data_IF_783417800372
#
_entry.id   IF_783417800372
#
_cell.length_a   1.000
_cell.length_b   1.000
_cell.length_c   1.000
_cell.angle_alpha   90.00
_cell.angle_beta   90.00
_cell.angle_gamma   90.00
#
_symmetry.space_group_name_H-M   'P 1'
#
loop_
_entity.id
_entity.type
_entity.pdbx_description
1 polymer ?
#
# COMPACT_ATOMS: atom_id res chain seq x y z
N UNK A 1 -24.54 -23.70 4.91
CA UNK A 1 -25.33 -21.90 5.55
C UNK A 1 -23.89 -21.23 5.05
N UNK A 2 -23.45 -20.83 3.69
CA UNK A 2 -22.73 -20.04 3.45
C UNK A 2 -22.96 -18.83 3.82
N UNK A 3 -22.45 -18.00 4.67
CA UNK A 3 -22.45 -16.76 5.12
C UNK A 3 -20.58 -16.25 4.27
N UNK A 4 -21.12 -15.36 3.27
CA UNK A 4 -20.36 -14.34 2.43
C UNK A 4 -20.25 -13.55 3.72
N UNK A 5 -19.10 -13.52 4.57
CA UNK A 5 -18.93 -12.20 5.09
C UNK A 5 -17.53 -11.37 4.69
N UNK A 6 -17.84 -10.30 4.25
CA UNK A 6 -16.57 -9.57 3.33
C UNK A 6 -16.04 -8.98 4.07
N UNK A 7 -15.08 -9.54 4.04
CA UNK A 7 -13.70 -8.72 5.06
C UNK A 7 -13.58 -7.14 3.80
N UNK A 8 -14.21 -6.55 4.15
CA UNK A 8 -13.60 -5.37 3.57
C UNK A 8 -12.26 -4.58 4.44
N UNK A 9 -11.00 -5.05 3.49
CA UNK A 9 -10.09 -4.21 3.53
C UNK A 9 -10.36 -2.59 3.53
N UNK A 10 -11.39 -2.11 4.25
CA UNK A 10 -10.85 -0.53 4.25
C UNK A 10 -10.32 -0.16 3.00
N UNK A 11 -11.96 0.56 2.71
CA UNK A 11 -11.66 1.60 1.35
C UNK A 11 -12.87 2.86 2.21
N UNK A 12 -12.82 2.49 3.49
CA UNK A 12 -13.92 3.79 3.85
C UNK A 12 -12.74 3.92 5.55
N UNK A 13 -12.72 5.55 5.69
CA UNK A 13 -12.46 6.28 7.06
C UNK A 13 -10.66 6.47 7.01
N UNK A 14 -10.40 7.30 6.07
CA UNK A 14 -9.17 8.40 6.90
C UNK A 14 -9.26 9.23 5.17
N UNK A 15 -10.15 9.22 4.28
CA UNK A 15 -10.28 10.47 3.30
C UNK A 15 -11.39 10.99 3.48
N UNK A 16 -11.43 11.32 4.54
CA UNK A 16 -12.99 12.31 4.61
C UNK A 16 -13.02 13.12 3.71
N UNK A 17 -14.41 13.23 2.96
CA UNK A 17 -15.25 14.22 2.00
C UNK A 17 -14.71 15.89 1.85
N UNK A 18 -13.08 16.27 1.70
CA UNK A 18 -12.82 17.44 1.32
C UNK A 18 -13.07 17.73 0.07
N UNK A 19 -14.57 18.27 -0.14
CA UNK A 19 -14.58 18.61 -1.13
C UNK A 19 -14.89 20.31 -0.74
N UNK A 20 -13.32 20.68 -1.19
CA UNK A 20 -12.89 22.64 -1.29
C UNK A 20 -13.48 22.51 -2.63
N UNK A 21 -14.64 22.83 -2.47
CA UNK A 21 -15.44 23.17 -4.00
C UNK A 21 -14.57 24.89 -4.54
N UNK A 22 -13.82 24.53 -5.66
CA UNK A 22 -13.20 25.60 -6.60
C UNK A 22 -11.75 26.14 -6.17
N UNK A 23 -10.63 26.03 -6.96
CA UNK A 23 -9.77 26.98 -6.79
C UNK A 23 -9.07 27.64 -5.57
N UNK A 24 -9.29 27.42 -4.23
CA UNK A 24 -8.33 27.82 -3.67
C UNK A 24 -7.60 26.36 -2.63
N UNK A 25 -6.34 26.11 -3.14
CA UNK A 25 -5.47 25.61 -2.76
C UNK A 25 -5.02 26.73 -1.48
N UNK A 26 -4.72 26.11 -0.43
CA UNK A 26 -3.60 26.52 0.34
C UNK A 26 -2.42 27.06 -0.41
N UNK A 27 -2.24 28.62 -0.03
CA UNK A 27 -0.67 29.21 -0.28
C UNK A 27 0.99 27.97 -0.35
N UNK A 28 0.48 26.72 -0.18
CA UNK A 28 1.05 25.72 0.12
C UNK A 28 1.95 25.72 -2.20
N UNK A 29 3.37 25.44 -2.03
CA UNK A 29 3.37 25.10 -3.37
C UNK A 29 3.27 23.87 -4.14
N UNK A 30 2.68 23.36 -5.16
CA UNK A 30 2.35 21.80 -5.49
C UNK A 30 3.81 21.74 -6.18
N UNK A 31 4.25 20.12 -5.88
CA UNK A 31 5.04 19.74 -6.50
C UNK A 31 5.31 19.85 -8.10
N UNK A 32 6.44 20.13 -8.33
CA UNK A 32 6.92 20.60 -9.84
C UNK A 32 7.67 19.06 -10.51
N UNK A 33 8.16 18.95 -11.19
CA UNK A 33 9.00 18.32 -11.96
C UNK A 33 10.68 18.40 -11.40
N UNK A 34 11.09 19.23 -11.02
CA UNK A 34 12.38 20.02 -10.19
C UNK A 34 12.10 19.30 -9.00
N UNK A 35 10.94 18.95 -8.12
CA UNK A 35 11.00 18.54 -6.91
C UNK A 35 11.31 16.92 -6.31
N UNK A 36 10.87 16.28 -7.70
CA UNK A 36 10.89 14.91 -7.98
C UNK A 36 12.16 14.00 -8.51
N UNK A 37 13.02 13.76 -7.82
CA UNK A 37 14.37 13.03 -8.42
C UNK A 37 13.89 11.84 -9.68
N UNK A 38 14.30 11.95 -10.76
CA UNK A 38 14.97 11.65 -11.84
C UNK A 38 15.38 10.57 -11.30
N UNK A 39 14.95 9.05 -10.34
CA UNK A 39 15.69 8.21 -10.26
C UNK A 39 15.55 6.95 -10.48
N UNK A 40 16.53 6.32 -11.38
CA UNK A 40 16.72 5.03 -12.15
C UNK A 40 16.62 4.36 -10.65
N UNK A 41 16.21 3.23 -10.25
CA UNK A 41 16.02 2.50 -8.92
C UNK A 41 17.42 2.00 -8.26
N UNK A 42 17.69 2.42 -7.22
CA UNK A 42 19.33 2.59 -6.78
C UNK A 42 19.10 0.97 -6.04
N UNK A 43 20.48 0.68 -7.00
CA UNK A 43 20.92 -0.47 -5.81
C UNK A 43 20.26 -1.86 -5.39
N UNK A 44 20.63 -2.50 -6.78
CA UNK A 44 20.20 -4.01 -6.92
C UNK A 44 21.04 -4.99 -5.96
N UNK A 45 20.03 -5.52 -4.39
CA UNK A 45 20.44 -6.89 -3.87
C UNK A 45 20.59 -8.09 -5.08
N UNK A 46 21.88 -8.52 -5.39
CA UNK A 46 21.46 -9.22 -6.57
C UNK A 46 20.76 -10.58 -5.91
N UNK A 47 20.62 -10.82 -4.67
CA UNK A 47 19.98 -12.18 -4.25
C UNK A 47 18.37 -11.76 -4.35
N UNK A 48 17.96 -10.38 -3.93
CA UNK A 48 16.59 -9.99 -4.49
C UNK A 48 15.59 -10.82 -5.56
N UNK A 49 16.32 -10.28 -6.54
CA UNK A 49 16.21 -11.20 -8.08
C UNK A 49 16.13 -12.24 -7.92
N UNK A 50 16.56 -13.49 -7.36
CA UNK A 50 16.83 -14.47 -7.73
C UNK A 50 15.77 -15.28 -6.56
N UNK A 51 15.27 -14.50 -5.49
CA UNK A 51 13.90 -15.37 -4.69
C UNK A 51 12.98 -14.90 -5.09
N UNK A 52 11.86 -15.57 -4.49
CA UNK A 52 10.32 -14.78 -4.68
C UNK A 52 10.31 -15.50 -2.87
N UNK A 53 9.39 -13.86 -2.23
CA UNK A 53 8.62 -14.47 -1.42
C UNK A 53 7.05 -16.12 -1.23
N UNK A 54 7.64 -17.51 -0.66
CA UNK A 54 6.60 -17.87 -0.68
C UNK A 54 5.80 -18.06 0.13
N UNK A 55 5.82 -17.81 1.24
CA UNK A 55 5.14 -17.63 2.64
C UNK A 55 5.14 -16.48 3.50
N UNK A 56 4.01 -16.04 4.31
CA UNK A 56 4.29 -15.02 5.22
C UNK A 56 3.62 -15.71 6.17
N UNK A 57 4.12 -15.74 7.72
CA UNK A 57 3.33 -16.19 8.81
C UNK A 57 2.81 -14.75 9.14
N UNK A 58 1.69 -14.60 9.73
CA UNK A 58 1.31 -13.22 10.74
C UNK A 58 0.82 -14.06 11.70
N UNK A 59 1.30 -13.40 13.70
CA UNK A 59 1.18 -13.48 13.96
C UNK A 59 0.74 -12.76 15.11
N UNK A 60 -0.45 -12.34 15.86
CA UNK A 60 -0.77 -11.44 16.84
C UNK A 60 -0.95 -12.20 18.13
N UNK A 61 -1.65 -13.14 18.10
CA UNK A 61 -2.01 -13.94 19.64
C UNK A 61 -2.33 -15.47 19.14
N UNK A 62 -2.44 -16.77 20.03
CA UNK A 62 -2.64 -17.89 19.90
C UNK A 62 -4.33 -17.92 18.97
N UNK A 63 -5.27 -17.36 19.10
CA UNK A 63 -6.52 -17.10 18.54
C UNK A 63 -6.68 -16.01 17.50
N UNK A 64 -5.23 -14.62 17.17
CA UNK A 64 -5.44 -14.29 15.83
C UNK A 64 -3.76 -14.52 14.82
N UNK A 65 -3.93 -15.68 14.34
CA UNK A 65 -2.76 -16.13 13.69
C UNK A 65 -3.28 -16.22 11.99
N UNK A 66 -2.47 -16.00 11.36
CA UNK A 66 -2.51 -16.65 9.90
C UNK A 66 -1.57 -16.90 9.00
N UNK A 67 -1.52 -17.63 8.20
CA UNK A 67 -0.56 -18.17 7.30
C UNK A 67 -0.98 -17.44 5.31
N UNK A 68 -0.03 -16.98 4.57
CA UNK A 68 -0.92 -15.88 3.50
C UNK A 68 0.32 -17.30 2.60
N UNK A 69 -0.03 -17.86 1.44
CA UNK A 69 0.39 -19.02 0.39
C UNK A 69 1.28 -17.51 -0.76
N UNK A 70 2.30 -17.70 -1.29
CA UNK A 70 1.98 -17.19 -2.59
C UNK A 70 2.15 -18.18 -3.57
N UNK A 71 1.15 -18.30 -4.53
CA UNK A 71 1.00 -19.36 -5.78
C UNK A 71 1.69 -18.76 -7.26
N UNK A 72 3.01 -19.06 -8.06
CA UNK A 72 3.47 -18.78 -8.53
C UNK A 72 3.44 -19.55 -9.97
N UNK A 73 3.22 -19.37 -11.17
CA UNK A 73 3.24 -20.00 -12.56
C UNK A 73 4.63 -20.42 -12.76
N UNK A 74 5.45 -21.05 -14.10
CA UNK A 74 6.51 -21.65 -13.95
C UNK A 74 7.84 -20.07 -14.64
N UNK A 75 6.81 -18.94 -15.27
CA UNK A 75 7.30 -17.46 -15.27
C UNK A 75 7.52 -17.07 -13.76
N UNK A 76 7.70 -17.68 -13.03
CA UNK A 76 7.14 -17.09 -11.70
C UNK A 76 7.03 -15.24 -11.76
N UNK A 77 5.68 -14.98 -12.83
CA UNK A 77 4.54 -14.34 -12.20
C UNK A 77 4.03 -15.49 -11.06
N UNK A 78 3.15 -14.36 -10.18
CA UNK A 78 2.21 -14.47 -8.98
C UNK A 78 0.72 -14.20 -9.32
N UNK A 79 0.34 -16.04 -9.47
CA UNK A 79 -1.40 -16.26 -10.05
C UNK A 79 -2.09 -16.09 -8.97
N UNK A 80 -1.77 -16.46 -7.54
CA UNK A 80 -2.78 -16.38 -6.15
C UNK A 80 -1.99 -16.25 -5.27
N UNK A 81 -2.62 -15.78 -4.16
CA UNK A 81 -2.19 -15.49 -3.00
C UNK A 81 -3.37 -16.19 -2.01
N UNK A 82 -3.27 -16.72 -1.06
CA UNK A 82 -4.16 -17.47 -0.14
C UNK A 82 -3.96 -17.77 1.13
N UNK A 83 -4.80 -16.97 1.92
CA UNK A 83 -4.57 -16.42 3.02
C UNK A 83 -5.61 -17.74 4.25
N UNK A 84 -4.79 -17.93 4.90
CA UNK A 84 -5.77 -19.28 6.05
C UNK A 84 -5.59 -19.09 7.63
N UNK A 85 -6.28 -18.93 8.15
CA UNK A 85 -6.06 -19.09 9.71
C UNK A 85 -6.82 -18.92 10.57
N UNK A 86 -6.76 -18.38 11.56
CA UNK A 86 -7.28 -17.59 12.48
C UNK A 86 -7.73 -15.92 13.14
N UNK A 87 -8.74 -15.63 13.05
CA UNK A 87 -8.99 -14.01 13.75
C UNK A 87 -9.86 -14.54 14.66
N UNK A 88 -9.82 -12.90 15.54
CA UNK A 88 -10.53 -12.71 16.60
C UNK A 88 -11.07 -11.39 16.66
N UNK A 89 -12.72 -11.28 16.20
CA UNK A 89 -13.21 -10.36 15.66
C UNK A 89 -14.57 -10.50 16.37
N UNK A 90 -14.73 -9.18 17.31
CA UNK A 90 -15.89 -8.94 18.35
C UNK A 90 -15.67 -9.90 19.15
N UNK A 91 -14.64 -10.35 19.56
CA UNK A 91 -14.79 -11.74 20.93
C UNK A 91 -15.10 -13.31 20.59
N UNK A 92 -15.15 -13.43 18.92
CA UNK A 92 -15.57 -14.52 18.31
C UNK A 92 -14.09 -15.31 17.61
N UNK A 93 -13.90 -16.30 18.01
CA UNK A 93 -12.68 -16.96 17.11
C UNK A 93 -13.05 -17.82 15.94
N UNK A 94 -12.89 -17.54 14.35
CA UNK A 94 -13.14 -17.66 13.58
C UNK A 94 -11.95 -18.61 12.44
N UNK A 95 -12.25 -19.46 11.69
CA UNK A 95 -11.72 -19.71 10.70
C UNK A 95 -11.65 -19.11 9.42
N UNK A 96 -10.65 -18.58 8.82
CA UNK A 96 -10.68 -17.51 7.51
C UNK A 96 -10.27 -18.42 6.59
N UNK A 97 -10.62 -18.06 5.29
CA UNK A 97 -9.96 -18.60 4.63
C UNK A 97 -10.69 -17.48 2.66
N UNK A 98 -9.34 -16.82 2.61
CA UNK A 98 -9.34 -15.20 1.32
C UNK A 98 -8.38 -16.08 0.20
N UNK A 99 -8.93 -16.26 -0.73
CA UNK A 99 -8.01 -15.86 -2.01
C UNK A 99 -8.44 -14.94 -3.02
N UNK A 100 -6.98 -14.45 -3.47
CA UNK A 100 -6.88 -13.34 -4.28
C UNK A 100 -6.55 -14.22 -5.58
N UNK A 101 -6.46 -13.95 -6.94
CA UNK A 101 -6.24 -14.78 -8.03
C UNK A 101 -6.16 -13.18 -8.85
N UNK A 102 -4.67 -12.87 -9.85
CA UNK A 102 -4.25 -12.39 -10.74
C UNK A 102 -4.69 -12.60 -12.46
N UNK A 103 -5.34 -11.69 -12.88
CA UNK A 103 -5.35 -12.27 -14.15
C UNK A 103 -4.48 -11.38 -15.05
N UNK A 104 -3.74 -11.73 -15.96
CA UNK A 104 -2.57 -10.93 -16.86
C UNK A 104 -3.04 -10.70 -18.18
N UNK A 105 -2.39 -9.38 -18.75
CA UNK A 105 -2.84 -8.99 -19.85
C UNK A 105 -1.58 -8.38 -20.51
N UNK A 106 -0.96 -8.56 -21.33
CA UNK A 106 0.31 -8.34 -22.02
C UNK A 106 1.60 -7.86 -20.99
N UNK A 107 1.61 -9.38 -20.30
CA UNK A 107 2.55 -9.47 -19.17
C UNK A 107 2.55 -8.80 -17.85
N UNK A 108 1.51 -7.97 -17.50
CA UNK A 108 0.77 -7.27 -16.93
C UNK A 108 -0.49 -7.83 -16.01
N UNK A 109 -0.22 -7.51 -14.37
CA UNK A 109 -1.80 -7.86 -13.95
C UNK A 109 -2.63 -6.62 -14.77
N UNK A 110 -3.61 -6.98 -15.20
CA UNK A 110 -5.03 -6.29 -15.86
C UNK A 110 -6.04 -6.62 -14.57
N UNK A 111 -6.12 -7.86 -13.91
CA UNK A 111 -7.39 -7.63 -12.88
C UNK A 111 -6.89 -8.53 -11.18
N UNK A 112 -7.74 -8.51 -10.45
CA UNK A 112 -7.34 -8.62 -9.16
C UNK A 112 -8.70 -9.36 -9.11
N UNK A 113 -9.16 -10.58 -8.45
CA UNK A 113 -10.48 -11.70 -8.47
C UNK A 113 -10.24 -11.83 -6.53
N UNK A 114 -11.17 -11.08 -5.89
CA UNK A 114 -11.59 -11.74 -5.04
C UNK A 114 -12.46 -12.69 -4.26
N UNK A 115 -12.16 -14.17 -4.27
CA UNK A 115 -13.68 -14.98 -3.59
C UNK A 115 -14.62 -15.08 -5.41
N UNK A 116 -13.57 -15.31 -5.89
CA UNK A 116 -14.21 -15.34 -7.56
C UNK A 116 -14.64 -14.17 -8.26
N UNK A 117 -14.73 -13.16 -7.54
CA UNK A 117 -15.21 -11.77 -8.20
C UNK A 117 -14.10 -10.52 -8.70
N UNK A 118 -13.82 -10.43 -9.97
CA UNK A 118 -13.37 -9.25 -10.19
C UNK A 118 -13.58 -7.87 -9.11
N UNK A 119 -12.41 -7.45 -8.35
CA UNK A 119 -12.70 -6.47 -7.51
C UNK A 119 -11.66 -5.28 -7.70
N UNK A 120 -11.01 -5.80 -9.06
CA UNK A 120 -9.88 -4.14 -9.38
C UNK A 120 -10.12 -4.67 -10.98
N UNK A 121 -9.48 -3.84 -11.59
CA UNK A 121 -9.01 -3.40 -13.10
C UNK A 121 -8.29 -2.46 -12.91
N UNK A 122 -7.50 -2.98 -13.55
CA UNK A 122 -5.69 -2.45 -13.54
C UNK A 122 -5.70 -1.61 -15.12
N UNK A 123 -5.29 -0.31 -15.14
CA UNK A 123 -5.58 0.35 -16.76
C UNK A 123 -3.84 0.90 -16.77
N UNK A 124 -3.24 0.53 -18.09
CA UNK A 124 -1.90 1.24 -18.48
C UNK A 124 -1.77 1.75 -19.72
N UNK A 125 -0.53 2.81 -19.61
CA UNK A 125 -0.33 3.38 -21.02
C UNK A 125 0.60 2.99 -21.31
N UNK A 126 1.36 3.24 -22.73
CA UNK A 126 2.23 2.63 -23.64
C UNK A 126 3.34 2.84 -22.73
N UNK A 127 3.61 2.95 -21.85
CA UNK A 127 4.85 3.28 -20.86
C UNK A 127 4.94 2.25 -20.02
N UNK A 128 3.74 1.28 -19.99
CA UNK A 128 3.54 -0.18 -18.65
C UNK A 128 3.10 0.83 -17.68
N UNK A 129 2.89 2.09 -17.52
CA UNK A 129 2.35 2.91 -16.38
C UNK A 129 0.65 2.91 -15.61
N UNK A 130 1.05 2.43 -14.44
CA UNK A 130 -0.98 2.68 -14.09
C UNK A 130 -1.55 3.74 -13.98
N UNK A 131 -2.19 4.36 -15.03
CA UNK A 131 -2.72 5.51 -15.02
C UNK A 131 -4.37 5.10 -14.80
N UNK A 132 -5.02 4.05 -14.41
CA UNK A 132 -6.35 4.09 -13.60
C UNK A 132 -6.34 2.78 -13.36
N UNK A 133 -7.31 2.59 -12.24
CA UNK A 133 -7.98 1.61 -11.16
C UNK A 133 -8.76 1.63 -11.07
N UNK A 134 -9.79 0.83 -11.70
CA UNK A 134 -11.31 0.47 -11.05
C UNK A 134 -11.56 -0.63 -9.96
N UNK A 135 -11.33 0.16 -8.56
CA UNK A 135 -11.91 -0.84 -7.34
C UNK A 135 -13.06 -0.64 -6.66
N UNK A 136 -13.84 -1.69 -7.14
CA UNK A 136 -15.36 -2.16 -6.58
C UNK A 136 -16.16 -0.95 -7.40
N UNK A 137 -15.83 -0.76 -8.54
CA UNK A 137 -16.62 0.37 -9.44
C UNK A 137 -16.09 1.91 -9.06
N UNK A 138 -15.02 2.59 -8.25
CA UNK A 138 -14.66 3.61 -7.90
C UNK A 138 -13.19 3.94 -9.04
N UNK A 139 -13.75 4.56 -9.94
CA UNK A 139 -12.41 5.10 -10.50
C UNK A 139 -11.28 5.68 -9.98
N UNK A 140 -10.16 5.46 -9.68
CA UNK A 140 -9.10 5.92 -9.30
C UNK A 140 -8.08 6.38 -9.94
N UNK A 141 -7.00 7.27 -9.84
CA UNK A 141 -6.67 7.89 -11.13
C UNK A 141 -5.16 7.94 -10.59
N UNK A 142 -4.14 8.35 -11.45
CA UNK A 142 -2.24 8.58 -10.86
C UNK A 142 -1.76 9.09 -11.80
N UNK A 143 -1.25 10.43 -11.16
CA UNK A 143 -0.51 11.54 -11.58
C UNK A 143 1.00 11.80 -11.65
N UNK A 144 1.64 11.39 -12.47
CA UNK A 144 3.07 11.17 -12.81
C UNK A 144 3.90 12.47 -12.58
N UNK A 145 4.98 12.63 -11.87
CA UNK A 145 6.08 13.72 -12.25
C UNK A 145 7.78 12.98 -12.96
N UNK A 146 8.49 13.11 -13.63
CA UNK A 146 9.44 11.92 -13.53
C UNK A 146 9.17 10.49 -13.51
N UNK A 147 8.29 9.82 -13.97
CA UNK A 147 7.80 8.88 -13.65
C UNK A 147 7.74 8.00 -12.32
N UNK A 148 7.67 9.15 -11.28
CA UNK A 148 7.52 8.54 -10.51
C UNK A 148 5.77 8.77 -10.05
N UNK A 149 4.97 8.38 -9.46
CA UNK A 149 3.15 8.66 -8.61
C UNK A 149 3.41 9.59 -7.48
N UNK A 150 3.15 11.13 -8.12
CA UNK A 150 3.10 12.10 -7.08
C UNK A 150 1.42 12.36 -6.38
N UNK A 151 0.45 11.95 -6.94
CA UNK A 151 -0.89 12.06 -6.46
C UNK A 151 -1.61 11.02 -6.96
N UNK A 152 -2.66 10.86 -6.16
CA UNK A 152 -3.54 9.62 -6.55
C UNK A 152 -5.01 10.67 -6.05
N UNK A 153 -5.98 10.25 -6.98
CA UNK A 153 -7.17 11.30 -7.25
C UNK A 153 -8.29 10.47 -7.71
N UNK A 154 -10.02 10.87 -7.62
CA UNK A 154 -10.54 10.25 -7.80
C UNK A 154 -11.42 10.73 -9.13
N UNK A 155 -12.37 10.16 -9.99
CA UNK A 155 -13.06 10.48 -11.06
C UNK A 155 -13.84 11.88 -10.04
N UNK A 156 -13.61 13.37 -11.66
CA UNK A 156 -14.04 14.33 -11.60
C UNK A 156 -13.39 15.16 -9.99
N UNK A 157 -12.41 14.66 -9.63
CA UNK A 157 -11.72 15.51 -8.63
C UNK A 157 -9.96 16.13 -9.30
N UNK A 158 -9.52 17.21 -9.21
CA UNK A 158 -8.66 18.10 -9.68
C UNK A 158 -6.91 16.98 -8.89
N UNK A 159 -6.30 16.49 -10.17
CA UNK A 159 -5.32 16.13 -9.22
C UNK A 159 -4.98 15.82 -8.23
N UNK A 160 -4.63 17.34 -7.42
CA UNK A 160 -3.72 17.12 -6.12
C UNK A 160 -4.95 17.50 -5.27
N UNK A 161 -6.13 17.09 -5.57
CA UNK A 161 -7.27 17.61 -4.36
C UNK A 161 -7.13 16.39 -3.21
N UNK A 162 -6.20 15.37 -3.51
CA UNK A 162 -6.37 14.32 -2.07
C UNK A 162 -5.27 14.65 -1.32
N UNK A 163 -4.26 14.87 -1.94
CA UNK A 163 -2.83 15.40 -1.32
C UNK A 163 -1.79 14.19 -2.67
N UNK A 164 -0.62 14.71 -2.31
CA UNK A 164 0.83 14.13 -2.98
C UNK A 164 1.74 13.83 -2.04
N UNK A 165 2.36 13.07 -2.59
CA UNK A 165 3.86 12.26 -2.15
C UNK A 165 4.80 13.20 -2.80
N UNK A 166 5.55 13.42 -1.77
CA UNK A 166 7.40 13.74 -1.63
C UNK A 166 8.56 12.40 -1.79
N UNK A 167 9.74 12.60 -2.50
CA UNK A 167 10.18 11.62 -2.74
C UNK A 167 11.57 12.83 -1.89
N UNK A 168 12.56 11.55 -1.22
CA UNK A 168 14.00 11.93 -1.45
C UNK A 168 14.89 11.59 -2.30
N UNK A 169 15.92 11.81 -2.63
CA UNK A 169 17.09 11.00 -3.82
C UNK A 169 17.02 9.88 -3.83
N UNK A 170 16.62 9.20 -2.60
CA UNK A 170 16.62 7.48 -3.46
C UNK A 170 15.54 6.83 -3.87
N UNK A 171 14.62 8.45 -4.25
CA UNK A 171 13.26 7.88 -4.37
C UNK A 171 12.07 6.76 -3.65
N UNK A 172 12.46 7.48 -2.31
CA UNK A 172 11.66 6.83 -1.25
C UNK A 172 10.77 7.98 -0.61
N UNK A 173 9.23 7.87 -0.40
CA UNK A 173 8.04 8.74 -0.22
C UNK A 173 7.98 8.89 0.80
N UNK A 174 9.20 9.97 0.79
CA UNK A 174 9.66 10.30 2.94
C UNK A 174 8.23 11.33 3.09
N UNK A 175 6.83 11.64 2.24
CA UNK A 175 6.20 12.19 2.89
C UNK A 175 4.87 12.43 2.37
N UNK A 176 3.80 12.21 2.75
CA UNK A 176 2.74 12.66 2.14
C UNK A 176 1.22 13.65 2.55
N UNK A 177 1.62 14.65 1.83
CA UNK A 177 1.00 16.11 1.95
C UNK A 177 -0.74 15.87 1.77
N UNK A 178 -1.53 16.07 2.41
CA UNK A 178 -3.23 16.12 2.20
C UNK A 178 -3.47 17.68 2.68
N UNK A 179 -4.97 18.00 2.04
CA UNK A 179 -5.24 19.50 3.01
C UNK A 179 -6.83 19.02 3.16
N UNK A 180 -6.70 19.43 4.76
CA UNK A 180 -7.59 19.39 5.37
C UNK A 180 -8.87 20.71 5.28
N UNK A 181 -10.38 20.61 5.76
CA UNK A 181 -10.47 22.19 5.63
C UNK A 181 -10.63 22.66 7.18
N UNK A 182 -10.32 23.84 7.22
CA UNK A 182 -10.67 24.38 8.78
C UNK A 182 -12.34 24.22 8.96
N UNK A 183 -12.52 23.89 10.31
CA UNK A 183 -13.82 24.05 10.72
C UNK A 183 -14.58 25.03 11.56
N UNK A 184 -15.71 25.33 11.25
CA UNK A 184 -16.28 26.07 11.88
C UNK A 184 -16.55 25.83 13.36
N UNK A 185 -17.20 26.72 14.46
CA UNK A 185 -17.80 25.90 16.04
C UNK A 185 -18.54 24.90 15.97
N UNK A 186 -19.30 24.49 14.81
CA UNK A 186 -20.17 23.21 14.46
C UNK A 186 -19.47 21.86 14.07
N UNK A 187 -17.94 22.42 13.93
CA UNK A 187 -17.35 20.91 13.26
C UNK A 187 -17.78 20.68 11.39
N UNK A 188 -18.08 22.29 10.43
CA UNK A 188 -18.39 22.27 9.49
C UNK A 188 -17.73 22.83 8.87
N UNK A 189 -16.83 22.22 7.16
CA UNK A 189 -15.82 22.87 6.57
C UNK A 189 -16.49 24.62 6.22
N UNK A 190 -15.30 24.93 6.66
CA UNK A 190 -15.71 26.90 6.25
C UNK A 190 -14.95 26.89 4.53
N UNK A 191 -15.75 27.15 4.22
CA UNK A 191 -15.42 27.35 2.51
C UNK A 191 -14.45 28.42 2.23
N UNK A 192 -13.09 27.82 1.24
CA UNK A 192 -12.37 28.12 1.18
C UNK A 192 -10.94 28.24 1.87
N UNK A 193 -10.87 27.40 2.94
CA UNK A 193 -9.88 27.71 3.82
C UNK A 193 -9.80 26.23 3.93
N UNK A 194 -8.36 26.19 3.67
CA UNK A 194 -7.55 24.18 4.12
C UNK A 194 -6.36 24.53 5.08
N UNK A 195 -5.81 23.36 5.45
CA UNK A 195 -4.33 23.49 6.07
C UNK A 195 -3.97 22.04 5.77
N UNK A 196 -2.55 22.46 5.76
CA UNK A 196 -1.80 21.33 4.77
C UNK A 196 -1.57 19.98 6.47
N UNK A 197 -1.48 18.73 6.12
CA UNK A 197 -1.44 17.80 6.83
C UNK A 197 -0.22 16.75 6.82
N UNK A 198 0.57 16.95 7.04
CA UNK A 198 1.46 16.26 6.88
C UNK A 198 2.01 14.79 7.69
N UNK A 199 2.55 13.86 6.55
CA UNK A 199 2.70 12.29 7.24
C UNK A 199 4.14 12.20 7.03
N UNK A 200 4.71 12.22 7.81
CA UNK A 200 5.90 11.61 7.45
C UNK A 200 6.60 10.05 7.27
N UNK A 201 7.49 9.79 6.63
CA UNK A 201 8.00 8.52 6.45
C UNK A 201 9.25 8.22 6.87
N UNK A 202 9.48 6.77 7.29
CA UNK A 202 11.20 6.52 7.26
C UNK A 202 11.23 4.98 6.84
N UNK A 203 12.64 4.79 6.80
CA UNK A 203 12.68 3.85 5.74
C UNK A 203 14.33 3.30 6.55
N UNK A 204 14.56 1.88 6.48
CA UNK A 204 15.67 1.38 6.38
C UNK A 204 16.84 1.70 5.21
N UNK A 205 17.85 0.88 5.20
CA UNK A 205 18.85 0.53 4.19
C UNK A 205 18.52 -0.49 3.11
N UNK A 206 17.57 -1.60 3.77
CA UNK A 206 16.93 -3.02 2.92
C UNK A 206 16.48 -2.98 2.51
N UNK A 207 16.37 -4.32 1.53
CA UNK A 207 15.76 -4.52 0.20
C UNK A 207 14.08 -4.90 0.58
N UNK A 208 13.13 -4.56 -0.20
CA UNK A 208 12.09 -5.03 -0.24
C UNK A 208 11.97 -6.25 -0.66
N UNK A 209 10.89 -7.30 0.21
CA UNK A 209 10.37 -8.68 -0.20
C UNK A 209 10.36 -8.65 -1.17
N UNK A 210 10.71 -9.64 -2.58
CA UNK A 210 9.94 -9.78 -3.87
C UNK A 210 8.64 -10.70 -3.98
N UNK A 211 7.80 -10.11 -4.78
CA UNK A 211 6.62 -10.92 -5.07
C UNK A 211 6.27 -10.72 -6.07
N UNK A 212 7.59 -10.39 -7.22
CA UNK A 212 6.75 -10.55 -8.89
C UNK A 212 6.09 -9.32 -9.17
N UNK A 213 5.83 -8.63 -7.69
CA UNK A 213 4.85 -7.39 -8.33
C UNK A 213 5.18 -5.64 -7.97
N UNK A 214 6.60 -5.44 -8.47
CA UNK A 214 7.08 -4.50 -7.95
C UNK A 214 6.47 -3.46 -8.53
N UNK A 215 5.89 -3.46 -9.99
CA UNK A 215 5.36 -2.98 -10.75
C UNK A 215 3.90 -2.35 -10.06
N UNK A 216 3.57 -3.08 -9.35
CA UNK A 216 1.74 -2.92 -9.08
C UNK A 216 1.68 -1.93 -7.26
N UNK A 217 2.01 -1.03 -7.79
CA UNK A 217 1.95 -0.20 -6.32
C UNK A 217 0.64 -0.14 -5.83
N UNK A 218 -0.28 -0.39 -6.64
CA UNK A 218 -1.91 -0.41 -6.22
C UNK A 218 -2.49 -1.75 -5.19
N UNK A 219 -1.17 -2.84 -5.29
CA UNK A 219 -1.58 -3.97 -4.40
C UNK A 219 -0.56 -4.05 -3.48
N UNK A 220 -1.15 -3.99 -2.23
CA UNK A 220 -0.16 -4.80 -1.33
C UNK A 220 0.12 -5.93 -0.63
N UNK A 221 0.95 -6.31 -0.88
CA UNK A 221 1.22 -8.08 -1.01
C UNK A 221 1.13 -8.59 0.85
N UNK A 222 2.02 -7.64 1.61
CA UNK A 222 1.81 -7.88 2.74
C UNK A 222 0.94 -7.42 3.56
N UNK A 223 -0.28 -8.27 3.99
CA UNK A 223 -1.06 -7.76 4.52
C UNK A 223 -1.24 -6.96 5.67
N UNK A 224 -1.83 -6.12 6.42
CA UNK A 224 -2.16 -5.00 7.50
C UNK A 224 -1.36 -4.35 7.62
N UNK A 225 -0.71 -3.31 7.12
CA UNK A 225 0.11 -1.81 6.85
C UNK A 225 -0.90 -0.45 6.91
N UNK A 226 -2.46 -0.98 6.38
CA UNK A 226 -3.08 0.48 5.92
C UNK A 226 -2.74 0.98 4.96
N UNK A 227 -4.06 1.88 4.24
CA UNK A 227 -3.91 2.52 2.66
C UNK A 227 -2.56 3.16 2.75
N UNK A 228 -2.54 4.19 3.26
CA UNK A 228 -1.38 5.62 3.52
C UNK A 228 -0.11 4.98 3.19
N UNK A 229 0.50 4.19 4.57
CA UNK A 229 1.17 3.29 5.09
C UNK A 229 1.82 2.17 3.57
N UNK A 230 0.79 1.28 3.25
CA UNK A 230 1.25 0.69 2.20
C UNK A 230 1.30 1.35 1.09
N UNK A 231 1.22 2.57 0.37
CA UNK A 231 1.17 3.30 -1.02
C UNK A 231 2.44 4.26 -0.97
N UNK A 232 3.04 4.32 0.62
CA UNK A 232 4.04 5.37 1.00
C UNK A 232 5.31 3.79 0.76
N UNK A 233 5.25 2.23 1.47
CA UNK A 233 6.09 1.42 1.21
C UNK A 233 6.53 0.97 -0.54
N UNK A 234 4.78 1.13 -1.30
CA UNK A 234 5.00 0.12 -2.24
C UNK A 234 6.02 1.69 -3.37
N UNK A 235 5.66 2.48 -2.91
CA UNK A 235 6.46 3.61 -4.40
C UNK A 235 7.62 3.90 -3.89
N UNK A 236 8.11 3.14 -2.62
CA UNK A 236 9.40 3.50 -2.16
C UNK A 236 10.56 2.28 -2.35
N UNK A 237 11.33 2.45 -2.67
CA UNK A 237 12.85 1.48 -2.83
C UNK A 237 13.09 0.71 -1.56
N UNK A 238 12.97 1.38 -0.18
CA UNK A 238 13.53 0.61 0.67
C UNK A 238 12.13 0.29 1.65
N UNK A 239 12.76 -0.51 2.91
CA UNK A 239 11.49 -1.22 3.77
C UNK A 239 10.85 0.30 4.49
N UNK A 240 9.91 0.17 4.53
CA UNK A 240 9.23 1.38 5.52
C UNK A 240 9.19 0.88 6.86
N UNK A 241 9.67 1.97 7.70
CA UNK A 241 10.34 1.77 9.05
C UNK A 241 9.38 2.55 10.24
N UNK A 242 8.60 3.60 9.66
CA UNK A 242 7.47 4.56 10.16
C UNK A 242 6.91 5.50 9.47
N UNK A 243 5.79 5.49 10.10
CA UNK A 243 4.68 5.92 9.64
C UNK A 243 3.29 6.16 10.04
N UNK A 244 2.50 7.24 10.22
CA UNK A 244 1.01 7.12 10.44
C UNK A 244 0.63 6.41 11.70
N UNK A 245 1.67 6.75 12.67
CA UNK A 245 1.81 6.57 14.39
C UNK A 245 2.15 4.64 14.30
N UNK A 246 2.83 4.17 13.30
CA UNK A 246 3.12 2.82 13.78
C UNK A 246 4.43 3.10 13.07
N UNK A 247 5.37 1.52 13.71
CA UNK A 247 6.86 1.24 13.10
C UNK A 247 6.50 0.10 12.97
N UNK A 248 7.51 0.18 11.93
CA UNK A 248 8.05 -1.71 11.85
C UNK A 248 9.62 -2.14 11.65
N UNK A 249 9.56 -3.24 12.30
CA UNK A 249 11.04 -3.22 12.80
C UNK A 249 11.88 -4.54 12.01
N UNK A 250 12.74 -4.27 11.19
CA UNK A 250 12.88 -5.81 10.07
C UNK A 250 13.98 -6.70 10.51
N UNK A 251 13.79 -7.76 10.54
CA UNK A 251 15.54 -8.17 10.83
C UNK A 251 15.56 -9.28 9.63
N UNK A 252 16.95 -9.18 8.83
CA UNK A 252 17.66 -9.60 7.75
C UNK A 252 18.11 -11.12 7.84
N UNK A 253 18.55 -12.33 6.66
CA UNK A 253 18.98 -13.09 6.75
C UNK A 253 20.49 -12.74 6.08
N UNK A 254 21.21 -13.90 5.90
CA UNK A 254 23.17 -13.68 5.57
C UNK A 254 22.57 -13.17 3.98
N UNK A 255 21.19 -13.47 3.38
CA UNK A 255 21.63 -12.95 2.01
C UNK A 255 20.93 -11.40 1.89
N UNK A 256 20.76 -10.87 2.95
CA UNK A 256 20.24 -9.56 2.98
C UNK A 256 18.58 -9.21 2.52
N UNK A 257 18.00 -10.28 3.01
CA UNK A 257 16.76 -10.55 2.47
C UNK A 257 15.48 -10.55 3.90
N UNK A 258 14.85 -9.47 4.05
CA UNK A 258 13.75 -9.06 5.23
C UNK A 258 13.07 -10.67 5.67
N UNK A 259 13.18 -11.43 7.06
CA UNK A 259 12.89 -12.56 7.34
C UNK A 259 11.88 -12.33 8.20
N UNK A 260 11.75 -11.07 9.13
CA UNK A 260 10.76 -10.81 10.22
C UNK A 260 10.20 -9.49 10.15
N UNK A 261 9.14 -9.38 10.31
CA UNK A 261 8.59 -7.85 10.18
C UNK A 261 8.29 -7.79 11.32
N UNK A 262 8.57 -6.88 12.73
CA UNK A 262 7.35 -6.62 13.92
C UNK A 262 6.73 -4.77 14.07
N UNK A 263 5.17 -5.12 13.93
CA UNK A 263 4.70 -3.96 13.90
C UNK A 263 4.86 -3.51 15.41
N UNK A 264 4.58 -2.10 15.41
CA UNK A 264 4.21 -1.38 16.42
C UNK A 264 3.56 -0.34 16.82
N UNK A 265 2.21 -0.45 17.29
CA UNK A 265 1.42 1.03 17.46
C UNK A 265 1.90 1.66 18.27
N UNK A 266 2.11 2.90 18.18
CA UNK A 266 2.99 4.35 18.52
C UNK A 266 1.89 5.11 19.79
N UNK A 267 0.21 4.51 19.58
CA UNK A 267 -0.69 4.76 21.01
C UNK A 267 -0.49 4.23 22.25
N UNK A 268 -1.08 4.80 22.68
CA UNK A 268 -1.11 4.62 24.88
C UNK A 268 -1.89 3.49 25.04
N UNK A 269 -2.53 2.58 24.16
CA UNK A 269 -2.51 1.78 24.17
C UNK A 269 -1.95 0.51 24.21
N UNK A 270 -1.71 -0.47 25.01
CA UNK A 270 -0.36 -1.62 24.86
C UNK A 270 -1.42 -2.76 23.80
N UNK A 271 -1.51 -2.67 22.79
CA UNK A 271 -1.40 -3.35 21.73
C UNK A 271 -0.62 -4.74 21.45
N UNK A 272 -0.48 -5.99 21.18
CA UNK A 272 -0.17 -6.96 21.07
C UNK A 272 1.01 -6.43 19.80
N UNK A 273 2.59 -6.69 19.97
CA UNK A 273 2.88 -6.14 18.21
C UNK A 273 2.93 -7.42 17.59
N UNK A 274 2.32 -7.16 16.76
CA UNK A 274 1.88 -8.19 15.67
C UNK A 274 3.18 -8.48 14.74
N UNK A 275 3.68 -9.85 14.84
CA UNK A 275 4.99 -10.30 14.24
C UNK A 275 4.73 -11.32 12.94
N UNK A 276 5.20 -10.82 11.52
CA UNK A 276 5.35 -11.09 10.06
C UNK A 276 6.68 -12.15 10.52
N UNK A 277 6.66 -13.22 9.67
CA UNK A 277 7.63 -13.81 9.40
C UNK A 277 7.45 -14.39 7.97
N UNK A 278 8.60 -14.17 7.50
CA UNK A 278 9.01 -14.26 5.67
C UNK A 278 9.86 -15.59 5.37
N UNK A 279 8.99 -16.39 4.21
CA UNK A 279 10.00 -17.27 3.84
C UNK A 279 9.85 -17.49 2.59
N UNK A 280 11.27 -17.84 1.75
CA UNK A 280 11.15 -17.54 0.55
C UNK A 280 11.44 -19.08 -0.11
N UNK A 281 11.37 -18.82 -1.36
CA UNK A 281 11.36 -20.04 -2.34
C UNK A 281 12.59 -19.30 -3.43
N UNK A 282 13.54 -20.25 -3.68
CA UNK A 282 14.73 -19.56 -4.85
C UNK A 282 13.68 -19.56 -6.67
N UNK A 283 14.03 -18.55 -7.28
CA UNK A 283 13.45 -18.61 -9.15
C UNK A 283 14.17 -20.00 -9.31
#
# INVERSE_FOLDING_TARGET
MEKHIIFIAILTVCMALCSCNKNTYCDTELPTSKDVPNTTMATENPYRSQYLVDSITWYDSPDNHKETKYIYDEDNNLISRVITGQILEAGLIRDVRYETEFEYSNGLVSSIIEDGRVTTRIYYDNQDRITKMEHYGNDVYFHYLNGKVVSIYYQGKDVFSNGFFVYDEHGDAVKYVSFNPDLNFLGEPIDGTCHPREISFTYDQGVKPNFGLDYLFVYQPIPGMGTVPAYARELSLSNLTSGCGSTWTYTYNELGLPVTIRERWNGDTPVNDPHYTIYYKKK
#
